data_IF_851260836987
#
_entry.id   IF_851260836987
#
_cell.length_a   1.000
_cell.length_b   1.000
_cell.length_c   1.000
_cell.angle_alpha   90.00
_cell.angle_beta   90.00
_cell.angle_gamma   90.00
#
_symmetry.space_group_name_H-M   'P 1'
#
loop_
_entity.id
_entity.type
_entity.pdbx_description
1 polymer ?
#
# COMPACT_ATOMS: atom_id res chain seq x y z
N UNK A 1 43.41 54.38 -7.49
CA UNK A 1 42.07 53.80 -7.55
C UNK A 1 42.93 52.49 -6.99
N UNK A 2 42.01 52.20 -5.89
CA UNK A 2 42.24 50.72 -5.25
C UNK A 2 41.02 50.35 -5.22
N UNK A 3 41.38 48.85 -5.90
CA UNK A 3 39.98 48.36 -6.10
C UNK A 3 39.79 47.09 -4.57
N UNK A 4 38.73 47.45 -3.84
CA UNK A 4 38.86 46.46 -2.78
C UNK A 4 37.51 45.33 -3.29
N UNK A 5 38.31 44.12 -2.87
CA UNK A 5 37.95 42.74 -3.70
C UNK A 5 36.62 42.38 -2.52
N UNK A 6 35.29 42.18 -2.82
CA UNK A 6 34.51 42.05 -1.81
C UNK A 6 34.96 40.17 -1.90
N UNK A 7 35.12 40.15 -0.27
CA UNK A 7 34.94 38.76 0.16
C UNK A 7 33.85 37.91 0.37
N UNK A 8 32.87 36.69 -0.41
CA UNK A 8 31.60 36.49 -0.44
C UNK A 8 31.93 35.48 0.86
N UNK A 9 31.26 35.77 1.80
CA UNK A 9 30.91 35.13 3.27
C UNK A 9 30.49 33.66 2.84
N UNK A 10 30.81 32.89 2.86
CA UNK A 10 30.03 31.57 2.89
C UNK A 10 29.44 31.21 4.49
N UNK A 11 27.96 31.40 4.36
CA UNK A 11 26.95 31.08 5.28
C UNK A 11 27.47 29.66 5.22
N UNK A 12 26.76 28.95 6.48
CA UNK A 12 27.14 27.77 6.89
C UNK A 12 26.08 26.89 7.14
N UNK A 13 27.25 25.83 5.99
CA UNK A 13 26.77 24.58 5.35
C UNK A 13 25.97 23.78 6.31
N UNK A 14 24.03 24.30 6.15
CA UNK A 14 23.21 23.10 6.47
C UNK A 14 23.18 21.98 6.33
N UNK A 15 23.32 21.13 7.81
CA UNK A 15 23.66 19.67 7.12
C UNK A 15 22.32 19.66 6.28
N UNK A 16 22.76 18.65 5.41
CA UNK A 16 21.36 17.90 4.98
C UNK A 16 20.54 16.98 5.40
N UNK A 17 19.73 17.34 5.74
CA UNK A 17 18.95 16.05 6.48
C UNK A 17 19.09 14.74 6.04
N UNK A 18 19.23 13.14 6.31
CA UNK A 18 19.42 12.17 6.26
C UNK A 18 18.26 11.84 5.11
N UNK A 19 18.46 11.32 3.92
CA UNK A 19 17.15 11.19 3.03
C UNK A 19 16.42 9.86 3.87
N UNK A 20 15.06 10.16 3.93
CA UNK A 20 14.29 8.92 4.34
C UNK A 20 14.61 7.60 3.91
N UNK A 21 14.36 6.94 4.79
CA UNK A 21 14.45 5.56 4.39
C UNK A 21 13.08 5.04 3.34
N UNK A 22 13.79 4.38 1.70
CA UNK A 22 12.44 3.91 1.28
C UNK A 22 11.37 2.58 2.00
N UNK A 23 10.45 3.02 1.93
CA UNK A 23 9.32 2.03 2.22
C UNK A 23 8.79 1.19 1.39
N UNK A 24 8.93 -0.33 1.48
CA UNK A 24 7.90 -1.16 0.59
C UNK A 24 6.96 -1.31 0.54
N UNK A 25 5.95 -1.10 -0.93
CA UNK A 25 4.81 -0.56 -1.13
C UNK A 25 4.65 -1.80 -1.93
N UNK A 26 3.25 -1.85 -2.54
CA UNK A 26 2.44 -2.88 -3.42
C UNK A 26 1.64 -1.93 -3.84
N UNK A 27 0.91 -1.93 -5.05
CA UNK A 27 0.10 -2.01 -5.94
C UNK A 27 -0.98 -3.16 -6.36
N UNK A 28 -2.41 -2.98 -7.26
CA UNK A 28 -3.11 -3.63 -7.93
C UNK A 28 -3.19 -2.78 -9.13
N UNK A 29 -2.87 -3.12 -10.43
CA UNK A 29 -4.00 -3.20 -11.88
C UNK A 29 -5.12 -3.96 -11.85
N UNK A 30 -6.14 -3.53 -11.51
CA UNK A 30 -7.54 -4.49 -11.87
C UNK A 30 -7.74 -3.99 -13.07
N UNK A 31 -8.22 -5.16 -13.77
CA UNK A 31 -8.76 -5.03 -15.61
C UNK A 31 -9.73 -5.28 -15.48
N UNK A 32 -10.99 -4.80 -16.18
CA UNK A 32 -12.57 -5.53 -16.63
C UNK A 32 -11.86 -6.54 -17.76
N UNK A 33 -13.04 -7.59 -17.94
CA UNK A 33 -12.76 -7.91 -19.10
C UNK A 33 -13.03 -7.38 -20.09
N UNK A 34 -13.60 -5.79 -20.16
CA UNK A 34 -13.77 -5.02 -21.36
C UNK A 34 -12.20 -3.65 -21.75
N UNK A 35 -11.03 -4.78 -21.08
CA UNK A 35 -10.16 -3.51 -20.84
C UNK A 35 -9.87 -2.45 -20.21
N UNK A 36 -10.69 -2.16 -19.11
CA UNK A 36 -11.06 -0.93 -18.09
C UNK A 36 -10.11 -1.41 -16.98
N UNK A 37 -9.75 -0.53 -16.74
CA UNK A 37 -8.79 -0.60 -15.60
C UNK A 37 -8.97 0.89 -14.63
N UNK A 38 -9.59 0.17 -13.24
CA UNK A 38 -9.51 0.48 -12.16
C UNK A 38 -8.81 1.50 -11.75
N UNK A 39 -8.83 3.07 -11.44
CA UNK A 39 -7.81 4.15 -11.09
C UNK A 39 -8.78 5.16 -9.70
N UNK A 40 -8.49 5.12 -8.62
CA UNK A 40 -8.55 5.67 -7.70
C UNK A 40 -7.93 7.37 -7.77
N UNK A 41 -9.21 8.33 -7.23
CA UNK A 41 -8.44 9.42 -6.93
C UNK A 41 -8.55 9.61 -5.56
N UNK A 42 -7.10 10.36 -5.35
CA UNK A 42 -6.69 10.77 -3.74
C UNK A 42 -7.65 12.24 -3.24
N UNK A 43 -8.24 12.07 -2.24
CA UNK A 43 -8.41 13.62 -1.91
C UNK A 43 -7.21 14.61 -1.73
N UNK A 44 -7.92 15.92 -1.85
CA UNK A 44 -6.57 16.56 -1.75
C UNK A 44 -6.16 17.08 -0.03
N UNK A 45 -6.39 16.21 1.27
CA UNK A 45 -5.51 16.02 1.81
C UNK A 45 -4.41 14.89 2.21
N UNK A 46 -4.20 14.55 1.16
CA UNK A 46 -3.17 13.79 1.41
C UNK A 46 -1.45 14.32 1.47
N UNK A 47 -0.78 14.44 2.23
CA UNK A 47 0.66 14.69 1.95
C UNK A 47 1.44 14.72 1.14
N UNK A 48 0.41 13.73 -0.05
CA UNK A 48 1.63 12.94 -1.11
C UNK A 48 0.86 12.96 -2.31
N UNK A 49 1.21 13.59 -3.63
CA UNK A 49 0.48 13.15 -4.52
C UNK A 49 -1.19 13.88 -4.20
N UNK A 50 -1.50 14.79 -4.00
CA UNK A 50 -2.98 15.34 -4.01
C UNK A 50 -3.76 15.48 -5.95
N UNK A 51 -4.72 14.77 -6.04
CA UNK A 51 -5.68 14.97 -7.14
C UNK A 51 -4.20 14.06 -8.19
N UNK A 52 -3.54 12.87 -7.96
CA UNK A 52 -3.72 12.16 -9.27
C UNK A 52 -3.60 10.99 -9.23
N UNK A 53 -4.56 10.47 -10.86
CA UNK A 53 -4.96 9.23 -10.60
C UNK A 53 -4.05 8.01 -10.73
N UNK A 54 -4.36 7.44 -9.74
CA UNK A 54 -3.40 6.30 -8.96
C UNK A 54 -4.30 4.90 -9.09
N UNK A 55 -3.61 3.93 -9.39
CA UNK A 55 -3.31 2.66 -9.01
C UNK A 55 -4.01 2.40 -7.37
N UNK A 56 -4.73 1.45 -6.86
CA UNK A 56 -4.86 1.11 -5.37
C UNK A 56 -3.64 0.82 -5.03
N UNK A 57 -3.16 1.10 -3.53
CA UNK A 57 -2.00 0.32 -3.23
C UNK A 57 -1.33 1.32 -2.20
N UNK A 58 -0.20 1.22 -1.32
CA UNK A 58 0.58 1.52 -0.30
C UNK A 58 1.20 0.85 -0.04
N UNK A 59 2.04 1.12 1.49
CA UNK A 59 2.92 0.44 2.01
C UNK A 59 2.45 -0.55 3.07
N UNK A 60 3.56 -1.80 3.13
CA UNK A 60 3.04 -2.74 3.78
C UNK A 60 2.85 -2.18 5.16
N UNK A 61 2.73 -3.09 5.85
CA UNK A 61 2.11 -3.23 7.40
C UNK A 61 2.43 -4.69 7.81
N UNK A 62 3.58 -4.58 8.85
CA UNK A 62 3.99 -5.99 9.56
C UNK A 62 2.79 -6.66 10.26
N UNK A 63 1.58 -5.76 10.66
CA UNK A 63 0.40 -6.30 11.26
C UNK A 63 -0.64 -6.79 10.83
N UNK A 64 -0.79 -6.46 8.86
CA UNK A 64 -1.55 -6.97 8.08
C UNK A 64 -1.01 -8.05 7.12
N UNK A 65 0.59 -7.65 6.64
CA UNK A 65 0.86 -8.22 5.38
C UNK A 65 1.64 -9.47 5.81
N UNK A 66 2.33 -9.41 6.99
CA UNK A 66 3.50 -10.01 7.53
C UNK A 66 4.96 -9.04 7.29
N UNK A 67 6.26 -9.46 8.19
CA UNK A 67 7.34 -9.19 8.29
C UNK A 67 8.04 -9.09 6.05
N UNK A 68 8.27 -7.91 5.95
CA UNK A 68 9.48 -8.15 4.77
C UNK A 68 11.25 -8.29 5.23
N UNK A 69 12.02 -9.09 4.39
CA UNK A 69 13.49 -8.97 4.49
C UNK A 69 14.12 -7.02 4.63
N UNK A 70 15.00 -6.97 5.77
CA UNK A 70 15.39 -6.04 6.10
C UNK A 70 16.16 -5.07 5.20
N UNK A 71 15.90 -3.43 4.94
CA UNK A 71 16.60 -2.66 4.45
C UNK A 71 18.31 -3.28 4.11
N UNK A 72 18.98 -3.34 2.68
CA UNK A 72 19.75 -3.85 2.31
C UNK A 72 20.32 -5.38 2.03
N UNK A 73 18.87 -6.35 2.25
CA UNK A 73 18.51 -7.85 1.81
C UNK A 73 17.83 -7.52 0.24
N UNK A 74 18.99 -8.35 -0.18
CA UNK A 74 18.03 -8.65 -1.96
C UNK A 74 16.77 -9.14 -2.46
N UNK A 75 16.85 -9.78 -1.01
CA UNK A 75 15.32 -10.64 -1.32
C UNK A 75 14.06 -9.93 -0.53
N UNK A 76 14.50 -8.46 -0.58
CA UNK A 76 13.29 -6.90 -0.08
C UNK A 76 12.75 -6.62 -1.72
N UNK A 77 13.66 -7.38 -2.48
CA UNK A 77 13.24 -6.86 -3.63
C UNK A 77 12.73 -7.95 -4.78
N UNK A 78 12.29 -9.05 -3.78
CA UNK A 78 11.83 -10.14 -4.71
C UNK A 78 10.68 -9.90 -4.46
N UNK A 79 9.31 -10.69 -5.05
CA UNK A 79 8.13 -11.04 -4.70
C UNK A 79 7.53 -11.68 -3.82
N UNK A 80 7.16 -11.50 -2.93
CA UNK A 80 6.29 -12.29 -1.33
C UNK A 80 5.23 -12.09 -1.19
N UNK A 81 4.51 -13.15 -0.66
CA UNK A 81 3.50 -13.45 -0.08
C UNK A 81 3.02 -12.26 0.81
N UNK A 82 3.73 -11.14 1.25
CA UNK A 82 3.82 -10.09 2.10
C UNK A 82 3.20 -8.99 1.25
N UNK A 83 4.27 -9.21 0.23
CA UNK A 83 4.01 -7.88 -1.05
C UNK A 83 2.41 -8.51 -1.80
N UNK A 84 1.95 -9.39 -1.86
CA UNK A 84 1.06 -9.96 -2.70
C UNK A 84 -0.63 -9.80 -1.08
N UNK A 85 -0.71 -9.94 -0.63
CA UNK A 85 -1.04 -9.14 0.74
C UNK A 85 -1.29 -8.07 1.01
N UNK A 86 -0.28 -7.50 1.14
CA UNK A 86 -0.40 -5.75 1.15
C UNK A 86 -1.50 -5.42 -0.19
N UNK A 87 -0.76 -5.92 -1.23
CA UNK A 87 -1.41 -5.26 -2.39
C UNK A 87 -3.21 -5.63 -1.97
N UNK A 88 -3.82 -6.62 -2.00
CA UNK A 88 -4.84 -6.94 -1.64
C UNK A 88 -5.40 -5.83 -0.47
N UNK A 89 -4.81 -6.22 0.80
CA UNK A 89 -5.48 -5.56 1.66
C UNK A 89 -5.33 -4.01 1.25
N UNK A 90 -4.85 -3.21 0.64
CA UNK A 90 -4.93 -1.89 0.09
C UNK A 90 -5.86 -1.70 -0.50
N UNK A 91 -6.31 -2.46 -1.47
CA UNK A 91 -7.29 -2.65 -2.75
C UNK A 91 -8.16 -2.49 -1.90
N UNK A 92 -8.67 -3.26 -0.80
CA UNK A 92 -9.80 -3.53 -0.02
C UNK A 92 -10.20 -2.26 0.58
N UNK A 93 -9.10 -1.90 1.38
CA UNK A 93 -9.18 -0.55 2.04
C UNK A 93 -9.37 0.94 1.67
N UNK A 94 -8.78 1.03 0.21
CA UNK A 94 -9.10 1.83 -0.75
C UNK A 94 -10.39 1.92 -1.62
N UNK A 95 -10.82 1.11 -2.16
CA UNK A 95 -12.24 0.78 -3.27
C UNK A 95 -12.66 0.09 -2.35
N UNK A 96 -12.92 -0.78 -1.47
CA UNK A 96 -14.15 -1.96 -0.96
C UNK A 96 -14.11 -3.32 -1.96
N UNK A 97 -13.52 -3.36 -2.79
CA UNK A 97 -13.15 -4.72 -3.26
C UNK A 97 -12.21 -5.52 -3.31
N UNK A 98 -12.98 -6.88 -2.75
CA UNK A 98 -11.76 -7.82 -1.86
C UNK A 98 -11.27 -9.19 -2.93
N UNK A 99 -10.28 -9.22 -3.27
CA UNK A 99 -9.63 -10.24 -3.77
C UNK A 99 -9.57 -11.37 -3.17
N UNK A 100 -10.48 -12.11 -2.41
CA UNK A 100 -10.46 -13.19 -1.90
C UNK A 100 -11.85 -14.24 -2.38
N UNK A 101 -11.41 -15.81 -1.94
CA UNK A 101 -12.01 -16.71 -2.07
C UNK A 101 -12.59 -17.54 -1.23
N UNK A 102 -13.59 -18.56 -1.64
CA UNK A 102 -14.44 -19.12 -0.24
C UNK A 102 -13.45 -20.26 -0.24
N UNK A 103 -13.46 -20.14 1.04
CA UNK A 103 -12.71 -21.95 1.50
C UNK A 103 -11.92 -21.72 1.17
N UNK A 104 -11.10 -21.67 0.05
CA UNK A 104 -10.07 -22.59 -0.89
C UNK A 104 -9.48 -21.68 -2.05
N UNK A 105 -8.64 -21.71 -2.45
CA UNK A 105 -8.00 -21.08 -3.25
C UNK A 105 -8.75 -20.89 -5.47
N UNK A 106 -9.24 -22.24 -5.36
CA UNK A 106 -10.41 -23.10 -6.46
C UNK A 106 -11.44 -22.17 -5.80
N UNK A 107 -12.26 -21.64 -5.02
CA UNK A 107 -13.39 -21.47 -4.39
C UNK A 107 -14.10 -20.11 -5.77
N UNK A 108 -14.96 -19.71 -5.41
CA UNK A 108 -15.77 -18.51 -6.10
C UNK A 108 -15.31 -17.70 -5.15
N UNK A 109 -15.50 -16.46 -5.76
CA UNK A 109 -15.07 -15.28 -5.03
C UNK A 109 -16.03 -14.38 -4.09
N UNK A 110 -15.11 -14.23 -2.84
CA UNK A 110 -16.06 -13.94 -1.78
C UNK A 110 -17.04 -13.22 -1.50
N UNK A 111 -18.04 -13.61 -1.48
CA UNK A 111 -19.03 -11.74 -1.66
C UNK A 111 -19.54 -12.07 -0.31
N UNK A 112 -19.41 -10.50 0.24
CA UNK A 112 -20.12 -10.25 1.60
C UNK A 112 -21.45 -9.22 1.55
N UNK A 113 -22.13 -9.05 2.71
CA UNK A 113 -22.98 -7.83 2.75
C UNK A 113 -22.65 -6.56 3.13
N UNK A 114 -23.19 -5.65 2.02
CA UNK A 114 -22.51 -4.22 1.88
C UNK A 114 -21.74 -3.57 3.58
N UNK A 115 -22.86 -3.95 4.33
CA UNK A 115 -22.53 -3.55 5.85
C UNK A 115 -21.22 -4.49 6.35
N UNK A 116 -21.02 -5.71 6.53
CA UNK A 116 -20.10 -6.16 7.16
C UNK A 116 -18.86 -5.74 6.52
N UNK A 117 -18.69 -6.15 4.93
CA UNK A 117 -17.86 -5.52 4.15
C UNK A 117 -17.02 -4.07 4.36
N UNK A 118 -18.47 -2.81 4.56
CA UNK A 118 -17.18 -1.74 4.92
C UNK A 118 -17.11 -1.61 6.52
N UNK A 119 -18.09 -2.57 7.46
CA UNK A 119 -17.36 -2.74 8.85
C UNK A 119 -16.28 -2.82 8.85
N UNK A 120 -15.93 -3.73 8.39
CA UNK A 120 -14.75 -4.46 8.58
C UNK A 120 -13.34 -3.87 8.05
N UNK A 121 -13.75 -2.99 6.37
CA UNK A 121 -13.19 -2.21 5.69
C UNK A 121 -12.65 -1.11 6.68
N UNK A 122 -13.80 -0.59 7.25
CA UNK A 122 -13.26 0.83 8.62
C UNK A 122 -12.04 -0.22 9.90
N UNK A 123 -12.04 -0.88 9.95
CA UNK A 123 -11.88 -1.58 11.34
C UNK A 123 -10.57 -2.20 10.83
N UNK A 124 -9.76 -2.52 9.70
CA UNK A 124 -8.74 -2.73 8.88
C UNK A 124 -8.21 -1.61 9.13
N UNK A 125 -8.54 -0.60 8.20
CA UNK A 125 -7.45 0.44 7.66
C UNK A 125 -7.53 1.64 9.28
N UNK A 126 -8.51 1.72 10.19
CA UNK A 126 -7.65 2.11 11.74
C UNK A 126 -6.84 1.19 12.72
N UNK A 127 -6.63 0.42 12.22
CA UNK A 127 -5.63 -0.95 12.51
C UNK A 127 -5.93 -1.34 13.84
N UNK A 128 -7.74 -2.16 13.93
CA UNK A 128 -8.07 -2.64 15.45
C UNK A 128 -8.18 -4.27 14.82
N UNK A 129 -8.25 -4.59 13.79
CA UNK A 129 -8.17 -6.12 13.11
C UNK A 129 -7.19 -6.23 12.42
N UNK A 130 -6.58 -7.14 12.02
CA UNK A 130 -5.43 -7.74 11.10
C UNK A 130 -6.38 -8.73 10.47
N UNK A 131 -5.83 -7.68 9.03
CA UNK A 131 -6.62 -8.55 7.34
C UNK A 131 -6.47 -9.84 7.44
N UNK A 132 -5.23 -10.56 7.67
CA UNK A 132 -5.38 -11.64 7.17
C UNK A 132 -6.15 -12.78 8.49
N UNK A 133 -6.24 -12.31 9.74
CA UNK A 133 -7.22 -12.94 11.00
C UNK A 133 -8.48 -12.72 10.32
N UNK A 134 -9.26 -11.38 9.97
CA UNK A 134 -10.21 -11.41 9.77
C UNK A 134 -10.82 -12.14 8.62
N UNK A 135 -9.93 -12.32 7.33
CA UNK A 135 -10.38 -12.58 6.36
C UNK A 135 -10.34 -14.55 7.03
N UNK A 136 -9.72 -15.16 7.17
CA UNK A 136 -9.44 -16.22 7.67
C UNK A 136 -10.63 -16.49 8.43
N UNK A 137 -11.33 -15.35 9.02
CA UNK A 137 -12.52 -16.04 10.57
C UNK A 137 -13.57 -15.95 10.04
N UNK A 138 -13.47 -15.25 8.71
CA UNK A 138 -14.92 -15.59 7.95
C UNK A 138 -15.12 -16.47 6.64
N UNK A 139 -13.76 -17.40 6.31
CA UNK A 139 -13.98 -18.41 5.53
C UNK A 139 -12.97 -17.85 4.18
N UNK A 140 -12.72 -17.12 4.28
CA UNK A 140 -12.13 -16.33 3.07
C UNK A 140 -10.44 -16.72 2.93
N UNK A 141 -10.56 -16.58 1.93
CA UNK A 141 -8.91 -17.08 1.76
C UNK A 141 -8.25 -15.89 0.77
N UNK A 142 -7.21 -14.96 0.49
CA UNK A 142 -6.96 -14.08 -0.12
C UNK A 142 -6.27 -14.72 -1.37
N UNK A 143 -6.63 -13.75 -3.08
CA UNK A 143 -6.30 -14.41 -4.44
C UNK A 143 -4.91 -13.59 -4.10
N UNK A 144 -3.62 -14.78 -3.52
CA UNK A 144 -2.24 -13.92 -3.83
C UNK A 144 -1.86 -14.93 -5.13
N UNK A 145 -2.32 -15.28 -6.05
CA UNK A 145 -1.71 -16.90 -6.83
C UNK A 145 -0.84 -17.74 -6.08
N UNK A 146 -0.02 -18.41 -7.11
CA UNK A 146 0.97 -18.98 -6.58
C UNK A 146 2.22 -18.68 -5.99
#
# INVERSE_FOLDING_TARGET
MGKTTRASSSGPSGRAKPAPEPRPSSSIILLSATNQVLLLHRVKTSSSFASAHVFPGGNLSDFHDGQVPPPGDARRHEDSLAYRLGAIRETFEESGILLAREGSRDGPLLNLPTAERDAARKAIYENKISFGKWLDSIGGVPDTGK
#
